data_IF_677475811033
#
_entry.id   IF_677475811033
#
_cell.length_a   1.000
_cell.length_b   1.000
_cell.length_c   1.000
_cell.angle_alpha   90.00
_cell.angle_beta   90.00
_cell.angle_gamma   90.00
#
_symmetry.space_group_name_H-M   'P 1'
#
loop_
_entity.id
_entity.type
_entity.pdbx_description
1 polymer ?
#
# COMPACT_ATOMS: atom_id res chain seq x y z
N UNK A 1 4.56 5.79 -9.38
CA UNK A 1 3.06 6.88 -9.40
C UNK A 1 3.12 7.82 -8.50
N UNK A 2 2.58 9.34 -8.59
CA UNK A 2 2.60 10.36 -7.72
C UNK A 2 1.70 9.95 -6.49
N UNK A 3 1.83 10.69 -5.36
CA UNK A 3 1.39 10.47 -4.49
C UNK A 3 -0.38 11.05 -4.03
N UNK A 4 -0.56 12.04 -4.87
CA UNK A 4 -1.85 12.02 -4.87
C UNK A 4 -3.09 11.38 -5.37
N UNK A 5 -1.84 10.72 -6.89
CA UNK A 5 -2.63 9.58 -7.54
C UNK A 5 -2.86 8.33 -6.90
N UNK A 6 -1.91 8.26 -6.11
CA UNK A 6 -2.17 6.77 -4.87
C UNK A 6 -3.19 7.12 -3.65
N UNK A 7 -3.30 8.33 -3.42
CA UNK A 7 -3.92 8.63 -2.24
C UNK A 7 -5.32 8.61 -2.98
N UNK A 8 -5.93 9.27 -3.83
CA UNK A 8 -7.02 8.98 -4.14
C UNK A 8 -7.62 7.77 -4.49
N UNK A 9 -6.91 6.52 -5.59
CA UNK A 9 -6.93 5.41 -5.88
C UNK A 9 -7.19 4.44 -4.56
N UNK A 10 -6.41 4.77 -3.55
CA UNK A 10 -6.25 4.20 -1.72
C UNK A 10 -7.63 4.70 -1.27
N UNK A 11 -8.11 6.01 -1.20
CA UNK A 11 -9.12 6.57 -0.52
C UNK A 11 -10.55 5.72 -1.00
N UNK A 12 -10.30 5.78 -2.59
CA UNK A 12 -11.72 4.76 -3.46
C UNK A 12 -11.49 2.74 -2.97
N UNK A 13 -10.56 3.07 -3.43
CA UNK A 13 -10.44 1.42 -2.74
C UNK A 13 -11.29 0.59 -1.61
N UNK A 14 -11.34 1.48 -0.43
CA UNK A 14 -12.02 1.42 0.90
C UNK A 14 -13.48 1.64 0.33
N UNK A 15 -14.09 2.04 -0.69
CA UNK A 15 -15.50 2.00 -0.81
C UNK A 15 -15.81 0.80 -1.05
N UNK A 16 -14.98 -0.49 -2.07
CA UNK A 16 -15.38 -1.47 -2.54
C UNK A 16 -15.01 -2.44 -1.55
N UNK A 17 -16.24 -3.67 -1.88
CA UNK A 17 -15.95 -4.87 -0.83
C UNK A 17 -14.71 -5.79 -1.50
N UNK A 18 -14.78 -5.32 -3.14
CA UNK A 18 -13.56 -6.56 -3.03
C UNK A 18 -12.49 -6.10 -4.91
N UNK A 19 -11.57 -6.27 -5.28
CA UNK A 19 -10.67 -6.44 -5.59
C UNK A 19 -11.17 -5.92 -7.11
N UNK A 20 -11.98 -7.31 -7.36
CA UNK A 20 -12.28 -6.87 -8.79
C UNK A 20 -13.76 -6.35 -9.23
N UNK A 21 -14.50 -5.83 -8.17
CA UNK A 21 -15.97 -4.77 -8.22
C UNK A 21 -14.22 -3.45 -8.29
N UNK A 22 -13.27 -2.85 -7.55
CA UNK A 22 -12.74 -1.83 -7.77
C UNK A 22 -11.71 -1.87 -9.50
N UNK A 23 -11.56 -3.07 -9.67
CA UNK A 23 -10.12 -2.76 -10.87
C UNK A 23 -11.51 -2.76 -12.43
N UNK A 24 -12.68 -3.37 -12.22
CA UNK A 24 -13.89 -3.62 -13.29
C UNK A 24 -14.34 -2.27 -13.76
N UNK A 25 -15.08 -1.60 -12.44
CA UNK A 25 -15.35 -0.60 -12.68
C UNK A 25 -14.98 0.78 -12.96
N UNK A 26 -13.58 1.01 -13.03
CA UNK A 26 -12.84 2.11 -12.84
C UNK A 26 -12.63 3.00 -14.46
N UNK A 27 -12.76 1.40 -15.54
CA UNK A 27 -12.52 1.62 -16.57
C UNK A 27 -10.96 2.71 -17.08
N UNK A 28 -10.76 2.67 -18.13
CA UNK A 28 -9.62 3.41 -18.63
C UNK A 28 -9.08 5.14 -17.86
N UNK A 29 -8.07 5.10 -17.61
CA UNK A 29 -7.89 6.84 -16.85
C UNK A 29 -6.78 7.29 -17.68
N UNK A 30 -6.37 8.38 -17.92
CA UNK A 30 -5.56 9.15 -18.53
C UNK A 30 -4.03 8.52 -17.48
N UNK A 31 -4.09 8.73 -16.05
CA UNK A 31 -2.63 8.27 -15.87
C UNK A 31 -2.29 6.99 -16.00
N UNK A 32 -2.79 5.71 -16.57
CA UNK A 32 -2.73 4.67 -17.14
C UNK A 32 -1.94 4.44 -18.43
N UNK A 33 -1.83 5.50 -18.73
CA UNK A 33 -1.12 5.57 -20.20
C UNK A 33 0.52 5.49 -19.69
N UNK A 34 0.66 5.89 -18.70
CA UNK A 34 2.32 6.06 -17.86
C UNK A 34 2.69 4.59 -17.32
N UNK A 35 1.95 3.73 -17.52
CA UNK A 35 2.25 2.18 -17.22
C UNK A 35 1.80 1.07 -17.90
N UNK A 36 2.76 0.11 -18.07
CA UNK A 36 2.44 -0.89 -19.14
C UNK A 36 0.98 -1.45 -18.78
N UNK A 37 0.37 -1.82 -19.49
CA UNK A 37 -1.35 -2.05 -19.86
C UNK A 37 -1.34 -3.69 -18.81
N UNK A 38 -0.14 -4.60 -19.18
CA UNK A 38 -0.09 -6.14 -18.40
C UNK A 38 0.39 -5.78 -16.80
N UNK A 39 0.52 -4.27 -16.24
CA UNK A 39 0.95 -3.86 -15.05
C UNK A 39 -0.67 -3.26 -14.24
N UNK A 40 -1.29 -2.81 -15.14
CA UNK A 40 -2.61 -2.02 -14.39
C UNK A 40 -2.92 -2.73 -13.62
N UNK A 41 -3.71 -3.96 -13.87
CA UNK A 41 -4.27 -4.87 -13.32
C UNK A 41 -3.46 -5.31 -11.84
N UNK A 42 -2.38 -5.39 -11.98
CA UNK A 42 -1.34 -6.11 -10.35
C UNK A 42 -1.25 -4.64 -9.75
N UNK A 43 -1.08 -3.50 -10.57
CA UNK A 43 -1.24 -2.00 -9.74
C UNK A 43 -2.43 -1.14 -9.01
N UNK A 44 -3.41 -1.73 -9.41
CA UNK A 44 -4.62 -1.87 -8.60
C UNK A 44 -5.02 -3.12 -7.81
N UNK A 45 -4.68 -3.37 -7.73
CA UNK A 45 -4.88 -5.00 -6.80
C UNK A 45 -4.07 -4.55 -5.80
N UNK A 46 -2.82 -4.06 -5.67
CA UNK A 46 -1.87 -3.41 -4.65
C UNK A 46 -2.29 -2.30 -3.63
N UNK A 47 -2.68 -1.56 -4.58
CA UNK A 47 -3.49 -0.65 -3.85
C UNK A 47 -4.34 -0.95 -3.27
N UNK A 48 -5.91 -1.92 -3.60
CA UNK A 48 -6.43 -2.51 -2.98
C UNK A 48 -6.28 -3.07 -1.58
N UNK A 49 -5.07 -4.10 -1.90
CA UNK A 49 -4.73 -4.96 -0.64
C UNK A 49 -4.42 -4.11 0.21
N UNK A 50 -3.34 -3.20 0.05
CA UNK A 50 -3.00 -1.91 1.00
C UNK A 50 -3.83 -1.15 1.62
N UNK A 51 -5.00 -1.01 0.96
CA UNK A 51 -6.07 -0.09 1.48
C UNK A 51 -7.28 -0.81 2.73
N UNK A 52 -7.27 -2.17 2.16
CA UNK A 52 -8.15 -2.95 2.94
C UNK A 52 -7.06 -3.53 4.83
N UNK A 53 -5.76 -3.82 4.39
CA UNK A 53 -5.11 -4.40 5.05
C UNK A 53 -4.59 -3.49 6.48
N UNK A 54 -5.10 -4.40 8.08
CA UNK A 54 -4.42 -3.34 8.46
C UNK A 54 -2.50 -3.13 8.61
N UNK A 55 -1.70 -2.10 8.99
CA UNK A 55 -0.47 -2.20 9.04
C UNK A 55 0.47 -3.10 9.63
N UNK A 56 -0.14 -4.31 10.39
CA UNK A 56 -0.02 -4.98 10.98
C UNK A 56 0.13 -6.58 9.73
N UNK A 57 -0.42 -6.98 9.24
CA UNK A 57 -0.79 -7.81 7.79
C UNK A 57 0.15 -7.16 6.70
N UNK A 58 0.43 -6.08 6.27
CA UNK A 58 1.28 -4.91 5.86
C UNK A 58 2.59 -5.57 6.06
N UNK A 59 2.58 -5.22 7.20
CA UNK A 59 4.35 -5.44 7.93
C UNK A 59 4.73 -7.23 7.96
N UNK A 60 3.22 -8.41 8.04
CA UNK A 60 4.20 -9.82 8.12
C UNK A 60 4.50 -10.18 6.70
N UNK A 61 3.40 -9.52 6.03
CA UNK A 61 3.12 -10.24 4.12
C UNK A 61 4.36 -10.16 4.07
N UNK A 62 5.25 -9.16 4.67
CA UNK A 62 6.79 -8.44 3.85
C UNK A 62 7.80 -9.42 5.05
N UNK A 63 7.17 -9.90 5.77
CA UNK A 63 8.49 -11.05 6.60
C UNK A 63 9.22 -9.38 7.93
N UNK A 64 8.49 -8.39 7.95
CA UNK A 64 9.35 -7.12 8.77
C UNK A 64 8.98 -7.58 9.79
N UNK A 65 10.06 -7.50 11.09
CA UNK A 65 9.79 -7.50 12.10
C UNK A 65 9.38 -6.15 12.88
N UNK A 66 8.50 -6.14 13.98
CA UNK A 66 8.10 -5.06 14.60
C UNK A 66 9.76 -4.11 14.58
N UNK A 67 10.93 -4.56 15.49
CA UNK A 67 11.81 -3.62 15.05
C UNK A 67 12.24 -3.09 14.18
N UNK A 68 12.23 -3.57 13.08
CA UNK A 68 13.03 -3.21 11.59
C UNK A 68 12.31 -1.55 11.57
N UNK A 69 10.37 -2.16 11.61
CA UNK A 69 9.70 -1.12 11.29
C UNK A 69 9.83 0.03 11.71
N UNK A 70 10.01 -0.19 13.23
CA UNK A 70 10.38 1.01 14.28
C UNK A 70 11.54 1.43 13.83
N UNK A 71 12.56 1.32 13.39
CA UNK A 71 13.74 1.85 12.41
C UNK A 71 13.74 2.36 11.25
N UNK A 72 12.57 1.27 10.53
CA UNK A 72 12.44 2.15 9.10
C UNK A 72 11.62 3.63 9.12
N UNK A 73 10.95 4.05 9.80
CA UNK A 73 9.41 4.89 10.12
C UNK A 73 9.92 5.79 11.13
N UNK A 74 10.93 5.25 11.90
CA UNK A 74 11.57 6.22 12.68
C UNK A 74 10.00 6.54 13.77
N UNK A 75 9.37 4.81 14.32
CA UNK A 75 8.51 4.88 15.06
C UNK A 75 8.75 4.14 16.42
N UNK A 76 7.99 4.56 17.67
CA UNK A 76 8.20 4.20 18.62
C UNK A 76 7.66 2.54 18.52
N UNK A 77 8.46 1.47 18.82
CA UNK A 77 8.55 0.01 19.21
C UNK A 77 6.33 -0.09 20.12
N UNK A 78 6.80 0.63 20.60
CA UNK A 78 5.65 0.79 21.65
C UNK A 78 4.13 1.02 21.30
N UNK A 79 4.45 1.89 20.33
CA UNK A 79 3.18 2.95 19.27
C UNK A 79 2.78 1.52 18.23
N UNK A 80 3.82 0.88 17.91
CA UNK A 80 3.09 -0.47 16.56
C UNK A 80 2.81 -1.56 17.75
N UNK A 81 3.15 -2.00 19.22
CA UNK A 81 2.44 -2.80 20.12
C UNK A 81 1.10 -2.51 20.08
N UNK A 82 1.35 -1.35 19.91
CA UNK A 82 -0.36 -0.63 20.32
C UNK A 82 -1.36 -0.47 19.30
N UNK A 83 -0.69 -0.29 18.06
CA UNK A 83 -1.41 -0.69 16.61
C UNK A 83 -2.02 -2.50 16.71
N UNK A 84 -0.61 -3.08 17.06
CA UNK A 84 -1.25 -4.27 16.29
C UNK A 84 -2.02 -4.97 17.50
N UNK A 85 -2.27 -4.42 18.57
CA UNK A 85 -3.19 -4.96 19.18
C UNK A 85 -4.07 -3.86 19.39
N UNK A 86 -4.19 -3.37 18.75
CA UNK A 86 -5.62 -2.38 18.82
C UNK A 86 -6.01 -1.46 20.00
N UNK A 87 -4.79 -1.40 20.78
CA UNK A 87 -5.22 -0.65 21.82
C UNK A 87 -4.96 0.78 21.40
N UNK A 88 -4.38 1.13 20.37
CA UNK A 88 -4.65 2.69 19.46
C UNK A 88 -5.02 2.39 17.49
N UNK A 89 -5.95 2.95 17.66
CA UNK A 89 -5.88 2.72 16.20
C UNK A 89 -4.78 3.90 16.05
N UNK A 90 -4.57 3.85 14.65
CA UNK A 90 -3.10 4.45 13.87
C UNK A 90 -4.36 5.68 13.07
N UNK A 91 -4.25 6.86 12.95
CA UNK A 91 -5.06 7.93 12.08
C UNK A 91 -4.55 7.41 10.66
N UNK A 92 -5.63 7.63 9.93
CA UNK A 92 -5.90 7.09 8.94
C UNK A 92 -4.93 7.41 7.32
N UNK A 93 -4.64 8.80 7.67
CA UNK A 93 -3.48 9.57 6.79
C UNK A 93 -2.18 8.72 7.12
N UNK A 94 -1.57 8.67 8.46
CA UNK A 94 -0.66 7.70 8.69
C UNK A 94 -0.71 6.61 7.86
N UNK A 95 -1.46 5.87 8.11
CA UNK A 95 -1.84 4.28 7.69
C UNK A 95 -1.38 5.00 5.97
N UNK A 96 -1.99 5.61 4.94
CA UNK A 96 -2.02 5.92 4.00
C UNK A 96 -0.65 6.18 3.34
N UNK A 97 0.20 7.14 4.18
CA UNK A 97 1.61 7.43 3.98
C UNK A 97 2.61 5.91 4.01
N UNK A 98 2.35 5.40 5.07
CA UNK A 98 2.96 4.12 5.49
C UNK A 98 2.23 3.04 4.20
N UNK A 99 1.73 2.80 3.71
CA UNK A 99 1.13 1.91 2.49
C UNK A 99 1.71 2.54 1.21
N UNK A 100 1.67 3.26 1.06
CA UNK A 100 2.33 4.68 -0.21
C UNK A 100 4.21 4.50 -0.28
N UNK A 101 4.73 3.97 1.16
CA UNK A 101 6.37 3.59 1.13
C UNK A 101 6.36 2.51 0.47
N UNK A 102 5.20 1.50 1.20
CA UNK A 102 5.18 -0.21 0.92
C UNK A 102 5.00 -0.10 -0.59
N UNK A 103 4.11 0.60 -1.19
CA UNK A 103 3.71 0.22 -2.66
C UNK A 103 4.61 0.73 -3.36
N UNK A 104 5.59 2.11 -3.40
CA UNK A 104 6.94 2.18 -4.04
C UNK A 104 7.75 1.33 -3.77
N UNK A 105 7.64 1.00 -2.88
CA UNK A 105 9.16 -0.38 -2.60
C UNK A 105 8.50 -1.83 -3.62
N UNK A 106 7.47 -2.07 -3.09
CA UNK A 106 7.20 -3.54 -4.25
C UNK A 106 7.01 -2.75 -5.46
N UNK A 107 6.81 -1.61 -6.00
CA UNK A 107 6.83 -1.06 -7.25
C UNK A 107 8.13 -1.31 -8.17
N UNK A 108 9.18 -0.20 -7.31
CA UNK A 108 10.05 -0.07 -7.60
C UNK A 108 11.27 -1.25 -7.38
N UNK A 109 11.04 -1.86 -6.21
CA UNK A 109 11.85 -3.18 -6.20
C UNK A 109 11.56 -4.35 -7.63
N UNK A 110 10.60 -4.48 -8.22
CA UNK A 110 10.38 -5.40 -9.15
C UNK A 110 11.02 -4.45 -10.31
N UNK A 111 11.41 -3.52 -10.41
CA UNK A 111 12.16 -2.64 -11.80
C UNK A 111 13.36 -2.25 -11.70
N UNK A 112 14.09 -2.86 -10.28
CA UNK A 112 15.25 -2.74 -9.77
C UNK A 112 16.16 -3.35 -10.67
N UNK A 113 15.42 -4.99 -10.43
CA UNK A 113 16.41 -6.59 -11.18
C UNK A 113 17.04 -5.71 -12.66
N UNK A 114 17.59 -4.66 -12.95
CA UNK A 114 18.27 -4.80 -14.53
C UNK A 114 20.17 -5.21 -13.72
N UNK A 115 19.87 -6.78 -13.36
CA UNK A 115 20.90 -7.53 -13.99
C UNK A 115 20.76 -8.54 -14.67
N UNK A 116 21.68 -8.69 -15.78
CA UNK A 116 23.03 -8.65 -15.74
C UNK A 116 23.49 -9.39 -17.59
#
# INVERSE_FOLDING_TARGET
MKYELFATLYAEAQEYSNAEMYISERGWQEWMNNYPEKQLGHILSSIYDLAISSIKEIRESRKISRAAFSRMYNIPIRTLEDWDTEKRKIADYNKMLIAYTFFMNDFLGKGGEKNE
#
